data_IF_060594832788
#
_entry.id   IF_060594832788
#
_cell.length_a   1.000
_cell.length_b   1.000
_cell.length_c   1.000
_cell.angle_alpha   90.00
_cell.angle_beta   90.00
_cell.angle_gamma   90.00
#
_symmetry.space_group_name_H-M   'P 1'
#
loop_
_entity.id
_entity.type
_entity.pdbx_description
1 polymer ?
#
# COMPACT_ATOMS: atom_id res chain seq x y z
N UNK A 1 -8.67 -12.24 -3.71
CA UNK A 1 -7.61 -11.74 -3.66
C UNK A 1 -7.08 -10.38 -2.86
N UNK A 2 -6.49 -10.06 -1.61
CA UNK A 2 -6.43 -9.45 -0.63
C UNK A 2 -6.56 -7.55 -1.44
N UNK A 3 -6.63 -6.61 -0.71
CA UNK A 3 -6.13 -5.27 -1.38
C UNK A 3 -6.16 -4.54 0.37
N UNK A 4 -5.05 -4.02 0.32
CA UNK A 4 -4.63 -2.85 1.61
C UNK A 4 -4.43 -1.46 1.68
N UNK A 5 -4.53 -0.81 2.01
CA UNK A 5 -4.32 0.49 1.79
C UNK A 5 -4.17 1.35 3.03
N UNK A 6 -3.28 2.75 3.31
CA UNK A 6 -3.36 3.50 4.64
C UNK A 6 -2.35 4.42 4.36
N UNK A 7 -2.05 5.40 5.30
CA UNK A 7 -1.46 6.33 5.77
C UNK A 7 -0.23 6.19 6.14
N UNK A 8 1.00 6.39 4.59
CA UNK A 8 2.50 6.05 4.96
C UNK A 8 3.17 6.91 5.48
N UNK A 9 3.96 6.80 6.45
CA UNK A 9 5.19 7.60 7.36
C UNK A 9 6.18 7.72 6.67
N UNK A 10 6.99 8.72 5.61
CA UNK A 10 7.42 8.59 4.38
C UNK A 10 8.79 8.47 5.94
N UNK A 11 10.21 7.93 5.26
CA UNK A 11 11.65 8.05 6.01
C UNK A 11 12.24 8.93 5.07
N UNK A 12 13.72 9.60 5.21
CA UNK A 12 14.18 10.53 4.53
C UNK A 12 14.32 10.46 3.28
N UNK A 13 14.83 9.16 2.98
CA UNK A 13 14.80 8.31 1.76
C UNK A 13 13.99 8.46 0.81
N UNK A 14 12.81 8.48 1.17
CA UNK A 14 11.37 9.40 0.63
C UNK A 14 11.58 9.71 -0.70
N UNK A 15 12.30 11.12 -0.28
CA UNK A 15 12.82 12.06 -1.36
C UNK A 15 13.33 11.45 -2.49
N UNK A 16 14.22 9.90 -2.69
CA UNK A 16 14.99 9.94 -3.65
C UNK A 16 13.70 9.08 -4.77
N UNK A 17 12.75 9.27 -4.42
CA UNK A 17 11.24 8.56 -5.22
C UNK A 17 10.22 9.36 -5.26
N UNK A 18 10.22 9.86 -4.46
CA UNK A 18 9.10 11.14 -4.17
C UNK A 18 8.89 11.79 -5.82
N UNK A 19 9.32 12.15 -6.53
CA UNK A 19 8.89 12.84 -7.88
C UNK A 19 7.87 11.78 -8.45
N UNK A 20 8.63 10.34 -8.57
CA UNK A 20 7.63 9.56 -9.18
C UNK A 20 6.33 9.18 -8.98
N UNK A 21 6.33 9.36 -7.22
CA UNK A 21 4.98 9.19 -6.34
C UNK A 21 3.96 10.62 -6.23
N UNK A 22 5.13 11.79 -6.45
CA UNK A 22 4.07 12.59 -6.64
C UNK A 22 3.40 12.76 -7.92
N UNK A 23 4.17 12.58 -9.72
CA UNK A 23 3.35 12.54 -10.50
C UNK A 23 3.14 11.30 -11.45
N UNK A 24 3.05 10.07 -10.60
CA UNK A 24 2.66 9.22 -11.64
C UNK A 24 1.94 8.23 -10.44
N UNK A 25 0.91 8.19 -9.98
CA UNK A 25 0.19 7.54 -9.43
C UNK A 25 -0.73 6.37 -9.94
N UNK A 26 -0.04 5.80 -11.64
CA UNK A 26 -0.98 5.38 -12.73
C UNK A 26 -0.23 4.22 -12.38
N UNK A 27 1.30 4.19 -12.57
CA UNK A 27 2.13 3.04 -13.02
C UNK A 27 3.52 3.22 -12.15
N UNK A 28 3.63 2.59 -11.05
CA UNK A 28 4.84 2.63 -10.54
C UNK A 28 6.29 1.85 -10.65
N UNK A 29 5.56 1.04 -12.17
CA UNK A 29 6.66 -0.38 -12.12
C UNK A 29 7.89 -0.82 -12.02
N UNK A 30 8.65 0.72 -11.90
CA UNK A 30 10.10 1.27 -12.44
C UNK A 30 10.37 1.47 -10.49
N UNK A 31 9.88 1.72 -9.79
CA UNK A 31 10.28 1.56 -8.72
C UNK A 31 10.39 0.97 -7.76
N UNK A 32 9.84 -0.69 -8.66
CA UNK A 32 10.15 -2.39 -7.89
C UNK A 32 9.74 -2.13 -6.32
N UNK A 33 8.86 -1.50 -5.68
CA UNK A 33 7.99 -1.86 -4.84
C UNK A 33 8.13 -2.91 -4.05
N UNK A 34 8.08 -3.50 -2.45
CA UNK A 34 7.85 -4.59 -2.26
C UNK A 34 7.22 -4.23 -0.80
N UNK A 35 6.80 -5.02 -0.30
CA UNK A 35 6.32 -4.81 1.15
C UNK A 35 6.78 -5.84 2.42
N UNK A 36 7.05 -5.66 3.11
CA UNK A 36 7.43 -6.39 4.26
C UNK A 36 6.55 -6.31 5.78
N UNK A 37 6.55 -7.40 6.09
CA UNK A 37 6.17 -7.34 7.95
C UNK A 37 7.33 -6.67 8.78
N UNK A 38 7.17 -6.49 9.74
CA UNK A 38 8.06 -6.13 11.41
C UNK A 38 9.10 -6.86 11.04
N UNK A 39 8.74 -8.44 10.99
CA UNK A 39 9.53 -9.43 10.99
C UNK A 39 10.50 -9.64 9.91
N UNK A 40 10.68 -8.86 8.90
CA UNK A 40 11.08 -9.14 7.59
C UNK A 40 10.43 -10.20 6.60
N UNK A 41 9.73 -10.53 6.67
CA UNK A 41 9.07 -10.97 5.47
C UNK A 41 7.99 -10.38 4.53
N UNK A 42 8.97 -10.63 3.22
CA UNK A 42 8.36 -10.18 2.00
C UNK A 42 6.48 -10.79 2.23
N UNK A 43 5.49 -9.65 1.98
CA UNK A 43 4.49 -9.96 1.44
C UNK A 43 4.11 -10.14 -0.25
N UNK A 44 3.94 -11.15 -0.04
CA UNK A 44 3.52 -11.67 -2.20
C UNK A 44 2.23 -11.04 -2.41
N UNK A 45 2.37 -10.29 -3.26
CA UNK A 45 1.15 -8.99 -4.16
C UNK A 45 1.73 -8.62 -5.75
N UNK A 46 0.45 -8.42 -5.90
CA UNK A 46 0.52 -7.83 -7.56
C UNK A 46 1.20 -6.54 -7.76
N UNK A 47 0.84 -5.34 -6.97
CA UNK A 47 1.18 -4.60 -6.91
C UNK A 47 1.42 -3.77 -5.68
N UNK A 48 2.32 -2.70 -5.53
CA UNK A 48 2.75 -1.72 -4.59
C UNK A 48 2.62 -0.31 -5.39
N UNK A 49 1.65 0.54 -4.45
CA UNK A 49 1.79 1.68 -5.10
C UNK A 49 1.94 2.70 -4.02
N UNK A 50 2.88 4.00 -3.89
CA UNK A 50 2.48 5.03 -3.08
C UNK A 50 2.22 6.58 -3.86
N UNK A 51 0.95 7.17 -3.32
CA UNK A 51 0.23 8.11 -3.63
C UNK A 51 0.71 9.12 -2.64
N UNK A 52 1.24 10.18 -3.33
CA UNK A 52 1.43 11.17 -3.02
C UNK A 52 0.73 12.62 -3.01
N UNK A 53 0.10 13.17 -2.19
CA UNK A 53 -1.01 13.93 -2.52
C UNK A 53 -0.43 15.31 -1.73
N UNK A 54 0.54 15.62 -1.03
CA UNK A 54 1.44 16.80 -0.99
C UNK A 54 1.65 17.79 -2.06
N UNK A 55 1.40 17.07 -3.32
CA UNK A 55 0.98 18.74 -4.53
C UNK A 55 -0.46 19.26 -4.47
N UNK A 56 -1.62 18.35 -4.29
CA UNK A 56 -2.58 18.76 -4.45
C UNK A 56 -3.47 18.99 -3.22
N UNK A 57 -3.53 18.89 -2.13
CA UNK A 57 -3.69 19.48 -1.04
C UNK A 57 -2.81 20.11 -0.31
N UNK A 58 -3.83 21.20 0.74
CA UNK A 58 -2.48 21.59 1.43
C UNK A 58 -2.10 20.76 2.97
N UNK A 59 -2.65 18.84 2.13
CA UNK A 59 -2.28 17.89 3.46
C UNK A 59 -1.14 17.05 2.92
N UNK A 60 -0.05 16.69 3.87
CA UNK A 60 0.91 16.21 4.32
C UNK A 60 0.18 14.20 3.71
N UNK A 61 -0.82 14.07 2.98
CA UNK A 61 -1.15 13.07 2.96
C UNK A 61 -0.75 12.30 2.07
N UNK A 62 0.18 11.47 2.59
CA UNK A 62 0.75 9.95 1.70
C UNK A 62 -0.18 8.70 1.87
N UNK A 63 -0.07 8.13 0.77
CA UNK A 63 -0.77 6.55 1.35
C UNK A 63 -0.14 5.39 0.27
N UNK A 64 -0.37 3.95 0.74
CA UNK A 64 0.16 3.24 0.83
C UNK A 64 -0.81 2.64 0.17
N UNK A 65 -0.62 1.54 -1.41
CA UNK A 65 -2.21 0.86 -1.38
C UNK A 65 -0.77 -0.49 -1.63
N UNK A 66 -1.78 -1.54 -1.33
CA UNK A 66 -0.95 -2.96 -1.54
C UNK A 66 -1.78 -3.76 -2.15
N UNK A 67 -2.01 -3.97 -3.64
CA UNK A 67 -2.98 -4.85 -4.58
C UNK A 67 -2.58 -6.12 -4.39
N UNK A 68 -3.46 -7.39 -4.33
CA UNK A 68 -3.43 -8.73 -4.94
C UNK A 68 -2.37 -9.82 -3.57
N UNK A 69 -2.79 -9.12 -2.69
CA UNK A 69 -2.51 -10.06 -1.44
C UNK A 69 -2.97 -11.28 -1.76
N UNK A 70 -2.61 -12.23 -1.90
CA UNK A 70 -3.08 -14.05 -1.71
C UNK A 70 -3.93 -13.91 -0.15
N UNK A 71 -4.65 -14.60 -0.34
CA UNK A 71 -5.83 -14.81 0.47
C UNK A 71 -5.66 -15.56 1.81
N UNK A 72 -4.41 -16.85 1.99
CA UNK A 72 -4.12 -17.27 3.14
C UNK A 72 -3.53 -16.05 3.96
N UNK A 73 -2.44 -14.95 3.16
CA UNK A 73 -1.64 -14.60 4.25
C UNK A 73 -2.44 -13.21 4.69
N UNK A 74 -3.56 -12.58 3.36
CA UNK A 74 -4.20 -11.77 3.82
C UNK A 74 -5.52 -11.99 5.08
N UNK A 75 -6.07 -12.85 5.04
CA UNK A 75 -6.76 -13.28 6.62
C UNK A 75 -5.72 -13.47 7.57
N UNK A 76 -4.46 -13.61 7.34
CA UNK A 76 -3.66 -13.84 8.85
C UNK A 76 -3.52 -12.17 9.12
N UNK A 77 -3.23 -11.11 8.36
CA UNK A 77 -2.84 -10.60 8.65
C UNK A 77 -3.56 -8.94 8.71
N UNK A 78 -5.06 -8.88 8.13
CA UNK A 78 -5.68 -8.22 8.21
C UNK A 78 -7.45 -8.87 8.67
N UNK A 79 -7.10 -9.50 9.55
CA UNK A 79 -8.58 -10.77 10.10
C UNK A 79 -9.66 -9.73 9.93
N UNK A 80 -9.81 -8.53 10.81
CA UNK A 80 -10.91 -7.57 10.71
C UNK A 80 -11.43 -7.21 8.90
N UNK A 81 -10.49 -7.03 8.20
CA UNK A 81 -10.99 -6.53 6.95
C UNK A 81 -11.88 -8.02 6.45
N UNK A 82 -11.28 -8.83 7.01
CA UNK A 82 -11.86 -10.19 6.09
C UNK A 82 -13.58 -10.57 7.22
N UNK A 83 -13.46 -10.17 8.29
CA UNK A 83 -14.81 -10.38 8.99
C UNK A 83 -15.42 -9.13 8.53
N UNK A 84 -15.53 -8.08 7.74
CA UNK A 84 -16.39 -6.88 7.63
C UNK A 84 -16.85 -7.37 6.04
N UNK A 85 -16.50 -7.76 5.30
CA UNK A 85 -16.62 -8.35 4.32
C UNK A 85 -17.32 -9.49 4.16
N UNK A 86 -17.31 -10.54 4.76
CA UNK A 86 -18.30 -11.74 5.37
C UNK A 86 -19.71 -11.45 5.99
N UNK A 87 -19.66 -9.98 7.02
CA UNK A 87 -20.94 -9.74 7.44
C UNK A 87 -21.35 -8.52 6.26
N UNK A 88 -21.14 -8.05 5.12
CA UNK A 88 -21.44 -7.20 3.75
C UNK A 88 -21.75 -8.21 3.10
N UNK A 89 -22.07 -9.37 3.07
CA UNK A 89 -22.21 -10.60 1.56
C UNK A 89 -23.62 -10.64 2.65
N UNK A 90 -24.05 -10.78 3.57
CA UNK A 90 -25.47 -11.46 4.21
C UNK A 90 -26.32 -10.86 4.21
#
# INVERSE_FOLDING_TARGET
>A
MGVTFGAFKPSDKYNIIRHECLTNHLNQSVLKLSVRTETGLVIPCAGVSILDYSAEADSELIEVNVLGIPYPIYSELFPEHVASYDQQSH
#
